data_IF_924980356067
#
_entry.id   IF_924980356067
#
_cell.length_a   1.000
_cell.length_b   1.000
_cell.length_c   1.000
_cell.angle_alpha   90.00
_cell.angle_beta   90.00
_cell.angle_gamma   90.00
#
_symmetry.space_group_name_H-M   'P 1'
#
loop_
_entity.id
_entity.type
_entity.pdbx_description
1 polymer ?
#
# COMPACT_ATOMS: atom_id res chain seq x y z
N UNK A 1 -8.30 29.80 -30.02
CA UNK A 1 -8.10 30.25 -28.55
C UNK A 1 -8.48 29.40 -27.51
N UNK A 2 -8.17 28.67 -27.32
CA UNK A 2 -7.13 28.26 -26.44
C UNK A 2 -6.93 29.57 -24.85
N UNK A 3 -7.62 28.46 -23.79
CA UNK A 3 -7.40 28.80 -22.24
C UNK A 3 -7.00 27.81 -21.71
N UNK A 4 -5.90 26.83 -21.89
CA UNK A 4 -4.96 26.58 -21.03
C UNK A 4 -4.54 27.41 -20.18
N UNK A 5 -4.94 27.07 -19.11
CA UNK A 5 -4.03 27.48 -17.67
C UNK A 5 -4.82 27.50 -16.48
N UNK A 6 -4.48 27.09 -15.01
CA UNK A 6 -3.11 26.83 -14.72
C UNK A 6 -4.08 25.97 -13.26
N UNK A 7 -3.23 24.79 -12.85
CA UNK A 7 -2.85 24.77 -11.50
C UNK A 7 -1.22 23.19 -11.38
N UNK A 8 -0.48 23.72 -12.72
CA UNK A 8 0.51 23.45 -11.90
C UNK A 8 1.09 23.48 -10.76
N UNK A 9 1.38 22.36 -9.85
CA UNK A 9 1.80 22.02 -8.94
C UNK A 9 2.69 21.17 -8.57
N UNK A 10 4.12 21.02 -9.53
CA UNK A 10 4.82 19.76 -9.61
C UNK A 10 5.34 19.21 -8.57
N UNK A 11 4.89 17.86 -8.90
CA UNK A 11 5.73 16.76 -7.61
C UNK A 11 6.15 15.84 -8.95
N UNK A 12 7.39 15.13 -9.15
CA UNK A 12 7.86 14.44 -9.96
C UNK A 12 7.47 13.13 -9.43
N UNK A 13 6.85 12.01 -10.04
CA UNK A 13 6.57 10.93 -9.90
C UNK A 13 4.83 10.33 -9.69
N UNK A 14 4.01 11.16 -10.44
CA UNK A 14 2.60 10.37 -10.61
C UNK A 14 3.16 9.62 -11.79
N UNK A 15 3.03 8.39 -11.33
CA UNK A 15 3.39 6.69 -12.60
C UNK A 15 1.43 6.73 -13.03
N UNK A 16 1.52 6.82 -14.16
CA UNK A 16 0.20 6.38 -14.79
C UNK A 16 -1.04 5.39 -13.83
N UNK A 17 -2.32 5.62 -13.81
CA UNK A 17 -3.01 5.09 -12.55
C UNK A 17 -3.57 4.04 -13.21
N UNK A 18 -3.02 3.20 -14.41
CA UNK A 18 -3.62 1.86 -14.64
C UNK A 18 -4.29 1.35 -13.62
N UNK A 19 -5.27 0.58 -13.54
CA UNK A 19 -6.00 -0.51 -12.61
C UNK A 19 -5.10 -1.72 -12.61
N UNK A 20 -4.64 -2.32 -11.60
CA UNK A 20 -4.37 -3.55 -11.73
C UNK A 20 -4.65 -4.81 -12.34
N UNK A 21 -3.81 -5.51 -13.24
CA UNK A 21 -3.68 -5.86 -13.93
C UNK A 21 -5.02 -7.67 -13.58
N UNK A 22 -5.25 -8.12 -14.21
CA UNK A 22 -6.36 -8.97 -13.39
C UNK A 22 -5.49 -10.37 -13.04
N UNK A 23 -4.17 -10.51 -13.45
CA UNK A 23 -3.04 -10.71 -12.62
C UNK A 23 -1.96 -10.73 -11.00
N UNK A 24 -2.18 -8.90 -11.01
CA UNK A 24 -1.90 -8.43 -9.88
C UNK A 24 -3.19 -8.56 -8.74
N UNK A 25 -2.20 -9.40 -7.61
CA UNK A 25 -3.17 -9.57 -6.70
C UNK A 25 -2.90 -8.32 -5.72
N UNK A 26 -4.22 -7.35 -4.57
CA UNK A 26 -3.74 -6.92 -3.93
C UNK A 26 -3.45 -7.17 -2.14
N UNK A 27 -2.49 -6.01 -1.64
CA UNK A 27 -2.33 -6.35 -0.19
C UNK A 27 -2.64 -5.00 0.26
N UNK A 28 -3.15 -5.33 0.93
CA UNK A 28 -3.87 -3.34 1.40
C UNK A 28 -3.13 -3.66 3.38
N UNK A 29 -2.40 -2.66 3.43
CA UNK A 29 -2.39 -2.40 5.12
C UNK A 29 -3.25 -1.50 5.61
N UNK A 30 -3.92 -1.31 6.39
CA UNK A 30 -4.81 -0.24 7.31
C UNK A 30 -3.89 -0.80 8.82
N UNK A 31 -3.36 0.73 9.10
CA UNK A 31 -3.29 0.65 10.24
C UNK A 31 -4.24 0.61 11.56
N UNK A 32 -4.26 0.42 12.77
CA UNK A 32 -4.59 0.87 14.07
C UNK A 32 -4.50 1.69 14.70
N UNK A 33 -2.99 2.17 14.63
CA UNK A 33 -2.72 3.62 14.85
C UNK A 33 -2.02 4.55 13.87
N UNK A 34 -2.13 5.75 14.24
CA UNK A 34 -1.41 6.66 13.60
C UNK A 34 0.18 6.49 13.40
N UNK A 35 0.81 6.77 12.51
CA UNK A 35 2.92 7.47 12.70
C UNK A 35 2.48 9.06 13.53
N UNK A 36 3.65 8.42 14.23
CA UNK A 36 4.07 9.94 15.04
C UNK A 36 4.20 11.09 14.40
N UNK A 37 4.23 10.97 13.35
CA UNK A 37 4.42 12.19 11.93
C UNK A 37 4.75 11.92 10.49
N UNK A 38 4.06 12.26 9.65
CA UNK A 38 4.63 12.32 8.38
C UNK A 38 6.17 11.67 7.62
N UNK A 39 7.23 11.78 8.68
CA UNK A 39 8.37 11.18 8.26
C UNK A 39 8.78 9.39 8.78
N UNK A 40 7.85 9.25 9.87
CA UNK A 40 7.52 7.89 9.74
C UNK A 40 7.05 6.97 9.29
N UNK A 41 5.74 7.91 8.58
CA UNK A 41 5.29 6.98 7.15
C UNK A 41 5.96 6.99 5.79
N UNK A 42 6.66 8.30 5.51
CA UNK A 42 7.64 8.29 4.18
C UNK A 42 8.61 7.31 4.50
N UNK A 43 9.02 6.93 5.60
CA UNK A 43 10.30 6.07 5.87
C UNK A 43 9.46 4.53 5.72
N UNK A 44 8.23 4.25 6.56
CA UNK A 44 7.73 2.78 6.22
C UNK A 44 7.63 2.40 4.67
N UNK A 45 6.94 3.27 4.05
CA UNK A 45 6.37 3.56 2.42
C UNK A 45 7.68 3.28 1.58
N UNK A 46 9.31 4.02 2.19
CA UNK A 46 10.21 3.97 1.07
C UNK A 46 10.72 2.26 1.72
N UNK A 47 11.08 2.31 2.74
CA UNK A 47 11.14 0.61 3.01
C UNK A 47 10.49 -0.37 2.55
N UNK A 48 9.07 -0.29 2.27
CA UNK A 48 8.33 -1.38 1.86
C UNK A 48 8.83 -1.65 0.58
N UNK A 49 8.57 -0.06 -0.25
CA UNK A 49 9.19 -0.26 -1.92
C UNK A 49 9.80 -0.67 -1.65
N UNK A 50 11.41 -0.41 -0.98
CA UNK A 50 12.87 -1.38 -1.23
C UNK A 50 12.15 -2.66 -1.12
N UNK A 51 11.88 -3.43 0.04
CA UNK A 51 11.80 -4.74 0.27
C UNK A 51 11.11 -5.71 -1.00
N UNK A 52 9.77 -5.17 -1.34
CA UNK A 52 9.33 -5.66 -2.38
C UNK A 52 10.24 -5.55 -3.90
N UNK A 53 10.46 -4.39 -4.19
CA UNK A 53 11.27 -4.20 -5.61
C UNK A 53 12.42 -4.96 -4.88
N UNK A 54 12.96 -5.16 -4.35
CA UNK A 54 14.49 -6.11 -4.02
C UNK A 54 14.21 -7.76 -3.96
N UNK A 55 12.73 -8.11 -3.54
CA UNK A 55 12.42 -8.99 -3.52
C UNK A 55 11.58 -9.85 -5.03
N UNK A 56 11.34 -8.82 -5.57
CA UNK A 56 11.03 -8.87 -7.30
C UNK A 56 9.31 -9.52 -6.50
N UNK A 57 8.51 -8.95 -6.00
CA UNK A 57 7.48 -9.31 -5.19
C UNK A 57 6.27 -8.68 -5.59
N UNK A 58 6.34 -7.45 -6.39
CA UNK A 58 5.31 -6.28 -6.53
C UNK A 58 5.69 -4.93 -6.67
N UNK A 59 4.89 -4.36 -6.54
CA UNK A 59 4.94 -2.77 -6.50
C UNK A 59 4.02 -1.66 -5.56
N UNK A 60 4.52 -0.84 -5.24
CA UNK A 60 3.79 -0.19 -3.94
C UNK A 60 2.82 0.91 -5.12
N UNK A 61 1.67 1.32 -4.67
CA UNK A 61 1.01 2.44 -5.71
C UNK A 61 0.45 3.44 -4.77
N UNK A 62 0.02 3.43 -3.85
CA UNK A 62 -0.39 4.79 -3.15
C UNK A 62 -0.90 4.48 -1.58
N UNK A 63 -1.06 5.51 -0.66
CA UNK A 63 -1.47 5.12 0.40
C UNK A 63 -2.39 6.69 0.51
N UNK A 64 -3.98 5.92 1.73
CA UNK A 64 -4.55 6.88 2.03
C UNK A 64 -5.01 6.89 3.65
N UNK A 65 -5.32 8.14 4.09
CA UNK A 65 -6.06 8.34 5.28
C UNK A 65 -7.12 8.44 5.21
N UNK A 66 -7.33 7.00 6.72
CA UNK A 66 -8.65 6.69 6.62
C UNK A 66 -8.87 6.70 8.37
N UNK A 67 -10.12 7.36 8.21
CA UNK A 67 -11.29 7.86 9.49
C UNK A 67 -10.44 9.07 10.25
N UNK A 68 -10.74 9.38 11.29
CA UNK A 68 -10.43 10.09 12.47
C UNK A 68 -10.09 9.60 13.47
N UNK A 69 -8.68 9.83 13.98
CA UNK A 69 -7.80 10.53 13.74
C UNK A 69 -7.30 9.46 12.43
N UNK A 70 -6.40 10.33 11.26
CA UNK A 70 -6.09 9.42 10.05
C UNK A 70 -5.20 8.74 10.33
N UNK A 71 -5.73 7.35 9.68
CA UNK A 71 -4.84 6.24 9.85
C UNK A 71 -4.14 5.42 8.16
N UNK A 72 -3.16 5.35 8.43
CA UNK A 72 -2.81 5.61 6.87
C UNK A 72 -3.26 3.71 6.20
N UNK A 73 -3.84 3.64 5.23
CA UNK A 73 -3.99 2.61 4.20
C UNK A 73 -3.05 2.39 3.43
N UNK A 74 -2.45 1.20 2.71
CA UNK A 74 -1.18 1.08 1.89
C UNK A 74 -1.79 0.36 1.24
N UNK A 75 -1.55 0.29 -0.15
CA UNK A 75 -1.75 -0.23 -1.47
C UNK A 75 -0.82 -0.41 -1.72
N UNK A 76 -0.10 -2.30 -2.13
CA UNK A 76 0.54 -2.82 -2.79
C UNK A 76 0.44 -3.87 -3.81
N UNK A 77 0.37 -4.04 -4.99
CA UNK A 77 0.46 -4.79 -5.83
C UNK A 77 1.40 -6.12 -6.44
N UNK A 78 0.92 -7.12 -6.72
CA UNK A 78 1.93 -8.13 -7.04
C UNK A 78 1.48 -9.32 -7.55
N UNK A 79 1.81 -10.52 -8.04
CA UNK A 79 1.68 -11.98 -8.58
C UNK A 79 1.07 -12.70 -7.31
N UNK A 80 1.52 -12.23 -6.05
CA UNK A 80 0.99 -13.13 -4.84
C UNK A 80 0.98 -12.25 -3.88
N UNK A 81 -0.35 -11.91 -3.17
CA UNK A 81 -0.37 -11.45 -2.10
C UNK A 81 -0.23 -11.94 -1.06
N UNK A 82 0.19 -13.06 -0.43
CA UNK A 82 1.19 -13.92 0.05
C UNK A 82 2.18 -13.66 0.12
N UNK A 83 2.83 -13.30 -0.93
CA UNK A 83 4.57 -13.44 -1.01
C UNK A 83 4.88 -12.14 -0.74
N UNK A 84 3.46 -11.01 -1.32
CA UNK A 84 3.91 -9.40 -0.72
C UNK A 84 4.09 -9.49 0.88
N UNK A 85 2.90 -10.30 1.39
CA UNK A 85 3.27 -10.15 2.90
C UNK A 85 4.33 -11.03 4.07
N UNK A 86 4.79 -12.10 3.19
CA UNK A 86 5.82 -12.60 3.52
C UNK A 86 7.05 -11.75 3.31
N UNK A 87 7.23 -10.52 2.18
CA UNK A 87 8.86 -9.63 2.20
C UNK A 87 8.39 -8.21 3.33
N UNK A 88 7.51 -8.16 3.25
CA UNK A 88 6.76 -6.84 4.27
C UNK A 88 6.60 -6.57 5.99
N UNK A 89 6.74 -8.33 5.83
CA UNK A 89 6.55 -8.66 7.45
C UNK A 89 7.77 -8.04 8.44
N UNK A 90 8.39 -8.19 7.97
CA UNK A 90 10.30 -8.37 8.62
C UNK A 90 10.38 -6.37 8.94
N UNK A 91 9.78 -5.64 7.64
CA UNK A 91 9.59 -4.12 7.44
C UNK A 91 8.41 -3.41 8.19
N UNK A 92 7.07 -3.92 8.61
CA UNK A 92 6.85 -3.92 9.33
C UNK A 92 7.05 -3.97 10.63
N UNK A 93 7.49 -5.27 11.22
CA UNK A 93 8.09 -5.25 13.01
C UNK A 93 8.89 -4.11 13.56
N UNK A 94 10.00 -3.07 12.31
CA UNK A 94 10.42 -2.09 13.07
C UNK A 94 9.61 -0.92 13.02
N UNK A 95 7.95 -0.55 13.03
CA UNK A 95 7.36 -0.10 13.19
C UNK A 95 6.05 -0.68 14.14
N UNK A 96 6.54 0.10 15.47
CA UNK A 96 5.80 -0.41 16.37
C UNK A 96 3.82 -0.32 16.66
N UNK A 97 3.61 1.31 16.12
CA UNK A 97 2.42 1.68 15.36
C UNK A 97 2.15 0.59 14.09
N UNK A 98 2.40 -0.02 13.84
CA UNK A 98 1.70 -1.27 12.75
C UNK A 98 1.23 -2.53 13.43
N UNK A 99 1.34 -2.41 14.73
CA UNK A 99 0.96 -3.97 15.51
C UNK A 99 -0.38 -3.34 15.70
N UNK A 100 -1.51 -4.90 15.40
CA UNK A 100 -2.73 -5.08 15.32
C UNK A 100 -2.86 -4.54 13.57
N UNK A 101 -2.15 -3.96 12.81
CA UNK A 101 -2.85 -3.53 11.38
C UNK A 101 -3.47 -4.41 10.78
N UNK A 102 -4.67 -4.26 10.23
CA UNK A 102 -5.05 -4.93 9.09
C UNK A 102 -4.45 -5.29 7.74
N UNK A 103 -4.18 -6.62 7.50
CA UNK A 103 -3.67 -6.99 6.33
C UNK A 103 -4.83 -7.62 5.54
N UNK A 104 -5.14 -7.38 4.39
CA UNK A 104 -6.68 -7.47 3.27
C UNK A 104 -5.58 -7.95 2.15
N UNK A 105 -6.04 -9.20 2.17
CA UNK A 105 -5.48 -9.59 0.53
C UNK A 105 -6.43 -9.71 -0.30
N UNK A 106 -6.54 -9.27 -1.97
CA UNK A 106 -7.47 -10.22 -2.96
C UNK A 106 -6.64 -10.68 -3.56
N UNK A 107 -7.04 -12.11 -3.40
CA UNK A 107 -6.55 -12.60 -4.49
C UNK A 107 -6.57 -12.60 -6.25
N UNK A 108 -6.54 -11.60 -6.73
CA UNK A 108 -7.37 -11.59 -7.66
C UNK A 108 -7.54 -10.19 -8.30
N UNK A 109 -8.27 -9.91 -9.24
CA UNK A 109 -8.91 -8.61 -9.36
C UNK A 109 -9.63 -7.85 -8.55
N UNK A 110 -9.61 -7.11 -7.74
CA UNK A 110 -10.66 -6.72 -6.93
C UNK A 110 -11.67 -5.68 -6.84
N UNK A 111 -12.14 -5.59 -8.44
CA UNK A 111 -13.03 -5.48 -8.54
C UNK A 111 -13.94 -6.22 -9.19
N UNK A 112 -13.52 -7.53 -9.42
CA UNK A 112 -14.09 -8.95 -9.42
C UNK A 112 -15.27 -9.04 -8.40
N UNK A 113 -16.45 -9.54 -7.96
CA UNK A 113 -17.10 -9.94 -6.85
C UNK A 113 -16.85 -11.44 -6.63
N UNK A 114 -16.21 -11.91 -7.82
CA UNK A 114 -15.71 -13.36 -7.01
C UNK A 114 -14.08 -13.78 -6.94
N UNK A 115 -13.67 -12.55 -6.52
CA UNK A 115 -12.24 -12.49 -6.43
C UNK A 115 -12.07 -13.17 -5.03
N UNK A 116 -11.37 -14.31 -4.36
CA UNK A 116 -11.11 -14.40 -3.00
C UNK A 116 -10.67 -13.45 -1.95
N UNK A 117 -11.01 -12.77 -0.95
CA UNK A 117 -10.53 -12.40 -0.05
C UNK A 117 -9.93 -12.71 1.71
N UNK A 118 -9.05 -12.16 2.11
CA UNK A 118 -8.62 -12.44 3.25
C UNK A 118 -8.08 -11.65 4.07
N UNK A 119 -8.60 -11.12 5.31
CA UNK A 119 -8.25 -10.31 5.96
C UNK A 119 -8.07 -11.20 7.19
N UNK A 120 -6.31 -10.78 7.90
CA UNK A 120 -5.67 -10.87 8.94
C UNK A 120 -5.29 -9.41 9.73
N UNK A 121 -4.87 -10.23 11.20
CA UNK A 121 -4.27 -8.82 11.80
C UNK A 121 -2.81 -9.03 12.00
N UNK A 122 -2.17 -7.96 11.96
CA UNK A 122 -0.93 -8.18 12.02
C UNK A 122 -0.30 -8.27 13.29
N UNK A 123 0.73 -9.04 14.03
CA UNK A 123 0.91 -9.23 15.28
C UNK A 123 2.81 -8.89 14.97
N UNK A 124 3.19 -8.00 15.96
CA UNK A 124 4.51 -7.67 16.21
C UNK A 124 5.20 -9.06 17.15
#
# INVERSE_FOLDING_TARGET
MNLKKLFTRFLPGFRDHSPPTPEEQELRITTVQEPADDAALAALIAELTSAITAAQAGSFDEYESVGEPGRPCIYLYGPSADRLVEVINPVLRRYPWTDGAELYRAYGNNLDPATQEKITTFHC
#
